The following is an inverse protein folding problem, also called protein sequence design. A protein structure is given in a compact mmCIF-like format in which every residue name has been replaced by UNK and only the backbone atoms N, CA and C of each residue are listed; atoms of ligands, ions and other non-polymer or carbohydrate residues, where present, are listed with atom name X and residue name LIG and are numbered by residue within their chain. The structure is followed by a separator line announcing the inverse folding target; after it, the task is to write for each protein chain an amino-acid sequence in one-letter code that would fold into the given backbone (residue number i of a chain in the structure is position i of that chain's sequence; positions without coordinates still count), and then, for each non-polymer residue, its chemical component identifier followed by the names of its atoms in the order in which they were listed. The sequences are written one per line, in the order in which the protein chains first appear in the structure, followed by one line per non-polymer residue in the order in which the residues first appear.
data_IF_711351737334
#
_entry.id   IF_711351737334
#
_cell.length_a   1.000
_cell.length_b   1.000
_cell.length_c   1.000
_cell.angle_alpha   90.00
_cell.angle_beta   90.00
_cell.angle_gamma   90.00
#
_symmetry.space_group_name_H-M   'P 1'
#
loop_
_entity.id
_entity.type
_entity.pdbx_description
1 polymer ?
#
# COMPACT_ATOMS: atom_id res chain seq x y z
N UNK A 1 10.71 72.77 1.51
CA UNK A 1 10.52 71.94 0.92
C UNK A 1 10.83 70.27 1.42
N UNK A 2 10.21 69.51 2.01
CA UNK A 2 10.71 68.33 2.70
C UNK A 2 10.02 67.13 1.98
N UNK A 3 10.86 66.45 1.56
CA UNK A 3 10.83 65.16 1.11
C UNK A 3 10.63 63.92 2.04
N UNK A 4 9.74 63.49 2.68
CA UNK A 4 9.35 62.19 3.23
C UNK A 4 9.88 61.26 2.06
N UNK A 5 10.89 60.63 2.59
CA UNK A 5 11.40 59.33 2.44
C UNK A 5 9.89 57.92 3.05
N UNK A 6 9.07 57.13 2.05
CA UNK A 6 8.74 56.24 2.41
C UNK A 6 9.88 55.32 2.74
N UNK A 7 9.92 54.23 4.26
CA UNK A 7 10.50 52.84 4.04
C UNK A 7 9.45 51.98 4.07
N UNK A 8 9.76 51.00 2.41
CA UNK A 8 8.60 50.17 2.42
C UNK A 8 9.17 49.13 3.30
N UNK A 9 8.70 48.55 4.56
CA UNK A 9 9.27 47.64 4.87
C UNK A 9 8.85 46.06 4.17
N UNK A 10 9.34 45.45 3.54
CA UNK A 10 9.57 44.29 2.43
C UNK A 10 9.19 43.00 4.08
N UNK A 11 8.19 42.77 4.42
CA UNK A 11 8.13 41.69 5.10
C UNK A 11 7.92 40.29 4.78
N UNK A 12 9.19 39.26 5.12
CA UNK A 12 9.87 38.35 4.60
C UNK A 12 8.63 37.43 5.41
N UNK A 13 7.63 37.14 4.57
CA UNK A 13 7.08 35.69 5.47
C UNK A 13 8.06 34.58 5.18
N UNK A 14 7.92 33.95 6.25
CA UNK A 14 8.99 32.35 6.57
C UNK A 14 7.82 31.49 5.65
N UNK A 15 8.22 30.70 4.77
CA UNK A 15 8.31 29.95 3.99
C UNK A 15 8.31 28.73 5.03
N UNK A 16 7.21 28.03 5.14
CA UNK A 16 6.96 27.19 6.29
C UNK A 16 6.95 25.57 5.85
N UNK A 17 8.14 25.06 6.76
CA UNK A 17 8.39 23.67 6.31
C UNK A 17 7.82 22.64 6.11
N UNK A 18 6.41 22.77 5.61
CA UNK A 18 5.17 21.88 5.90
C UNK A 18 5.10 21.06 4.42
N UNK A 19 5.82 21.54 3.99
CA UNK A 19 5.48 20.35 2.57
C UNK A 19 6.75 19.51 2.71
N UNK A 20 8.14 19.29 3.22
CA UNK A 20 9.16 18.77 3.71
C UNK A 20 8.80 17.41 4.77
N UNK A 21 8.06 18.03 5.80
CA UNK A 21 7.80 16.96 6.31
C UNK A 21 6.49 15.76 5.61
N UNK A 22 5.74 16.86 4.86
CA UNK A 22 4.94 15.49 4.19
C UNK A 22 5.61 14.51 3.39
N UNK A 23 6.27 15.10 2.69
CA UNK A 23 7.18 14.45 1.88
C UNK A 23 7.92 13.05 2.76
N UNK A 24 8.37 13.67 3.62
CA UNK A 24 9.12 13.02 4.27
C UNK A 24 8.66 11.03 5.37
N UNK A 25 7.55 11.80 5.37
CA UNK A 25 6.18 10.74 6.17
C UNK A 25 5.70 9.66 5.26
N UNK A 26 5.47 10.28 4.33
CA UNK A 26 5.08 9.36 2.80
C UNK A 26 6.15 8.51 2.72
N UNK A 27 7.44 8.54 2.76
CA UNK A 27 9.08 7.84 2.04
C UNK A 27 9.27 6.74 3.01
N UNK A 28 8.96 7.07 4.39
CA UNK A 28 9.02 6.27 5.65
C UNK A 28 8.02 5.42 5.41
N UNK A 29 6.61 5.97 5.05
CA UNK A 29 5.48 4.58 5.41
C UNK A 29 5.27 4.14 3.53
N UNK A 30 5.68 4.58 2.68
CA UNK A 30 6.33 3.46 1.63
C UNK A 30 7.37 2.29 1.69
N UNK A 31 8.49 3.05 2.36
CA UNK A 31 9.66 1.70 2.92
C UNK A 31 9.04 0.76 4.15
N UNK A 32 8.12 1.08 4.75
CA UNK A 32 7.34 0.37 5.85
C UNK A 32 6.62 -1.01 5.02
N UNK A 33 5.74 -0.30 4.04
CA UNK A 33 4.91 -1.05 2.88
C UNK A 33 5.78 -1.84 2.25
N UNK A 34 6.63 -1.47 1.68
CA UNK A 34 7.71 -2.16 0.78
C UNK A 34 8.53 -3.66 1.60
N UNK A 35 8.59 -3.07 2.97
CA UNK A 35 9.12 -4.47 4.48
C UNK A 35 8.53 -5.32 4.11
N UNK A 36 7.06 -4.51 4.83
CA UNK A 36 5.90 -5.73 4.84
C UNK A 36 5.35 -6.35 3.83
N UNK A 37 5.78 -6.33 2.96
CA UNK A 37 5.09 -6.53 1.69
C UNK A 37 6.11 -7.95 0.81
N UNK A 38 6.94 -7.75 0.84
CA UNK A 38 8.17 -8.17 0.95
C UNK A 38 8.04 -9.48 1.56
N UNK A 39 8.33 -9.29 2.80
CA UNK A 39 7.98 -10.24 4.44
C UNK A 39 6.72 -11.13 3.67
N UNK A 40 5.50 -11.02 3.39
CA UNK A 40 4.31 -11.57 3.27
C UNK A 40 4.71 -12.28 2.35
N UNK A 41 5.08 -12.23 1.27
CA UNK A 41 5.09 -12.65 -0.06
C UNK A 41 6.50 -13.54 0.10
N UNK A 42 7.15 -13.96 0.76
CA UNK A 42 8.60 -14.15 1.29
C UNK A 42 7.98 -15.56 1.78
N UNK A 43 7.07 -15.39 3.10
CA UNK A 43 6.84 -15.83 4.00
C UNK A 43 5.61 -17.12 2.90
N UNK A 44 4.63 -16.32 1.96
CA UNK A 44 3.78 -17.41 1.03
C UNK A 44 4.47 -18.03 0.58
N UNK A 45 5.62 -18.00 -0.13
CA UNK A 45 6.71 -18.24 -1.00
C UNK A 45 7.11 -19.51 -0.41
N UNK A 46 7.04 -19.68 0.61
CA UNK A 46 7.96 -20.46 2.11
C UNK A 46 6.98 -21.68 2.32
N UNK A 47 5.44 -21.12 2.09
CA UNK A 47 4.58 -21.98 2.66
C UNK A 47 4.07 -21.84 3.77
N UNK A 48 5.04 -20.60 4.73
CA UNK A 48 5.19 -20.57 6.39
C UNK A 48 4.08 -19.44 6.15
N UNK A 49 2.80 -20.16 6.40
CA UNK A 49 1.22 -19.46 6.43
C UNK A 49 1.13 -18.71 8.12
N UNK A 50 1.57 -19.05 9.08
CA UNK A 50 1.68 -18.84 10.42
C UNK A 50 2.16 -17.41 10.49
N UNK A 51 4.04 -16.98 9.53
CA UNK A 51 4.12 -16.10 9.38
C UNK A 51 3.79 -15.07 8.51
N UNK A 52 3.47 -15.54 7.26
CA UNK A 52 2.23 -14.76 6.79
C UNK A 52 0.93 -14.45 7.73
N UNK A 53 0.54 -14.45 8.11
CA UNK A 53 -0.65 -14.09 8.67
C UNK A 53 -0.63 -13.29 9.82
N UNK A 54 0.76 -12.66 10.20
CA UNK A 54 1.77 -11.57 10.99
C UNK A 54 1.34 -10.57 10.19
N UNK A 55 1.62 -10.45 8.82
CA UNK A 55 1.50 -9.14 8.06
C UNK A 55 -0.16 -8.96 7.59
N UNK A 56 -1.54 -9.55 8.04
CA UNK A 56 -2.55 -9.76 7.49
C UNK A 56 -3.84 -8.89 8.40
N UNK A 57 -4.16 -8.24 8.55
CA UNK A 57 -5.26 -7.75 9.08
C UNK A 57 -7.17 -8.65 8.16
N UNK A 58 -7.87 -8.65 9.00
CA UNK A 58 -9.25 -8.93 8.42
C UNK A 58 -10.08 -7.66 8.92
N UNK A 59 -11.04 -7.13 8.39
CA UNK A 59 -11.40 -7.58 6.86
C UNK A 59 -10.39 -7.75 6.05
N UNK A 60 -10.51 -8.88 5.29
CA UNK A 60 -9.45 -9.16 4.02
C UNK A 60 -10.06 -9.23 2.70
N UNK A 61 -9.59 -8.83 1.29
CA UNK A 61 -10.43 -9.15 0.09
C UNK A 61 -9.33 -8.86 -0.89
N UNK A 62 -10.02 -10.71 -1.68
CA UNK A 62 -9.72 -11.05 -2.64
C UNK A 62 -10.15 -10.90 -3.47
N UNK A 63 -10.01 -11.52 -5.27
CA UNK A 63 -10.89 -11.48 -6.34
C UNK A 63 -11.97 -11.29 -5.91
N UNK A 64 -13.26 -10.68 -6.99
CA UNK A 64 -14.37 -10.80 -7.25
C UNK A 64 -15.36 -10.60 -6.34
N UNK A 65 -14.49 -9.53 -5.28
CA UNK A 65 -14.70 -8.50 -4.20
C UNK A 65 -15.23 -9.64 -3.13
N UNK A 66 -14.59 -10.63 -3.06
CA UNK A 66 -15.08 -11.72 -1.89
C UNK A 66 -14.23 -11.02 -0.74
N UNK A 67 -15.37 -10.66 0.46
CA UNK A 67 -14.68 -10.45 1.85
C UNK A 67 -14.36 -11.24 2.71
N UNK A 68 -13.50 -11.74 3.47
CA UNK A 68 -13.01 -12.81 4.27
C UNK A 68 -13.00 -12.09 5.57
N UNK A 69 -13.80 -11.92 6.71
CA UNK A 69 -14.00 -11.26 7.71
C UNK A 69 -13.82 -11.49 9.01
N UNK A 70 -12.92 -13.12 8.92
CA UNK A 70 -11.98 -13.28 9.95
C UNK A 70 -10.33 -14.02 9.29
N UNK A 71 -9.57 -13.60 10.78
CA UNK A 71 -8.53 -14.02 10.52
C UNK A 71 -8.25 -15.82 9.57
N UNK A 72 -9.22 -16.41 10.19
CA UNK A 72 -9.90 -18.01 10.12
C UNK A 72 -9.68 -18.33 8.57
N UNK A 73 -10.53 -17.12 8.39
CA UNK A 73 -11.19 -17.25 6.55
C UNK A 73 -10.19 -17.01 5.77
N UNK A 74 -9.04 -15.71 6.03
CA UNK A 74 -8.08 -15.13 5.61
C UNK A 74 -7.18 -16.50 5.74
N UNK A 75 -6.67 -17.34 6.56
CA UNK A 75 -5.79 -18.02 6.70
C UNK A 75 -6.32 -19.46 5.58
N UNK A 76 -7.68 -19.66 5.52
CA UNK A 76 -8.44 -21.23 4.61
C UNK A 76 -7.92 -20.21 3.33
N UNK A 77 -8.32 -19.24 2.95
CA UNK A 77 -7.87 -18.72 1.61
C UNK A 77 -6.35 -18.50 0.95
N UNK A 78 -5.80 -18.07 1.83
CA UNK A 78 -4.27 -17.86 1.45
C UNK A 78 -3.58 -18.92 1.24
N UNK A 79 -4.07 -20.13 2.40
CA UNK A 79 -3.59 -21.79 1.89
C UNK A 79 -4.15 -22.43 0.68
N UNK A 80 -4.85 -22.01 0.65
CA UNK A 80 -5.83 -22.54 -0.67
C UNK A 80 -5.08 -22.11 -2.09
N UNK A 81 -5.26 -20.61 -1.84
CA UNK A 81 -4.30 -19.90 -3.03
C UNK A 81 -2.91 -20.68 -2.77
N UNK A 82 -2.33 -20.63 -2.19
CA UNK A 82 -0.72 -21.47 -2.37
C UNK A 82 -1.44 -22.60 -2.66
N UNK A 83 -1.49 -23.23 -2.76
CA UNK A 83 -1.78 -24.99 -3.34
C UNK A 83 -2.02 -24.88 -4.76
N UNK A 84 -2.54 -23.99 -5.26
CA UNK A 84 -2.95 -23.33 -6.72
C UNK A 84 -1.97 -22.92 -7.54
N UNK A 85 -1.23 -22.11 -6.98
CA UNK A 85 0.22 -21.27 -7.48
C UNK A 85 1.29 -21.43 -6.95
N UNK A 86 1.79 -22.62 -7.72
CA UNK A 86 3.32 -22.80 -7.70
C UNK A 86 4.04 -21.35 -6.99
N UNK A 87 5.28 -21.93 -5.87
CA UNK A 87 6.03 -21.16 -5.45
C UNK A 87 6.59 -20.19 -6.62
N UNK A 88 7.03 -21.23 -7.50
CA UNK A 88 8.49 -20.02 -8.79
C UNK A 88 7.46 -19.53 -9.29
N UNK A 89 5.84 -19.12 -9.61
CA UNK A 89 4.87 -17.99 -9.99
C UNK A 89 4.23 -17.11 -9.27
N UNK A 90 4.35 -17.04 -8.13
CA UNK A 90 4.16 -15.78 -7.14
C UNK A 90 5.31 -15.19 -7.04
N UNK A 91 4.26 -14.01 -7.04
CA UNK A 91 5.31 -12.50 -6.79
C UNK A 91 6.16 -12.85 -5.89
N UNK A 92 7.83 -12.06 -6.08
CA UNK A 92 8.72 -12.17 -5.46
C UNK A 92 9.44 -10.76 -4.86
N UNK A 93 8.70 -9.20 -5.96
CA UNK A 93 9.58 -8.00 -6.06
C UNK A 93 8.23 -6.94 -5.72
N UNK A 94 8.24 -6.10 -5.06
CA UNK A 94 7.50 -4.45 -5.39
C UNK A 94 8.01 -3.95 -6.22
N UNK A 95 6.82 -3.61 -7.41
CA UNK A 95 7.39 -2.79 -8.90
C UNK A 95 6.86 -1.38 -8.46
N UNK A 96 5.61 -1.23 -7.80
CA UNK A 96 5.74 0.26 -7.51
C UNK A 96 4.25 -0.03 -6.21
N UNK A 97 4.35 1.31 -5.76
CA UNK A 97 3.94 2.01 -4.69
C UNK A 97 2.93 2.82 -4.80
N UNK A 98 1.46 2.73 -5.17
CA UNK A 98 0.37 3.99 -5.09
C UNK A 98 -0.31 4.21 -4.09
N UNK A 99 -0.32 5.59 -3.96
CA UNK A 99 -1.14 5.94 -2.84
C UNK A 99 -2.52 6.03 -3.45
N UNK A 100 -3.42 6.51 -2.45
CA UNK A 100 -5.25 6.03 -3.04
C UNK A 100 -5.57 6.75 -4.43
N UNK A 101 -5.29 8.00 -4.20
CA UNK A 101 -5.29 8.93 -5.33
C UNK A 101 -4.59 8.30 -6.79
N UNK A 102 -3.49 7.96 -6.84
CA UNK A 102 -2.62 7.64 -7.84
C UNK A 102 -3.60 6.28 -8.08
N UNK A 103 -3.39 5.34 -7.64
CA UNK A 103 -4.49 4.01 -7.93
C UNK A 103 -5.70 4.25 -8.43
N UNK A 104 -5.89 5.42 -8.43
CA UNK A 104 -7.51 5.48 -8.71
C UNK A 104 -7.29 5.61 -10.76
N UNK A 105 -6.10 6.01 -11.46
CA UNK A 105 -5.83 6.69 -12.07
C UNK A 105 -4.99 5.44 -12.68
N UNK A 106 -4.44 4.85 -12.34
CA UNK A 106 -3.45 3.24 -12.79
C UNK A 106 -4.35 2.16 -12.95
N UNK A 107 -5.39 1.84 -12.68
CA UNK A 107 -5.82 0.36 -12.15
C UNK A 107 -7.18 0.30 -13.25
N UNK A 108 -7.42 -1.44 -13.49
CA UNK A 108 -8.29 -2.09 -14.08
C UNK A 108 -9.36 -1.77 -13.23
N UNK A 109 -10.52 -1.91 -13.87
CA UNK A 109 -12.06 -1.90 -13.34
C UNK A 109 -12.36 -3.03 -11.96
N UNK A 110 -11.93 -3.86 -12.07
CA UNK A 110 -11.78 -5.20 -10.96
C UNK A 110 -10.93 -4.42 -9.88
N UNK A 111 -9.84 -4.24 -9.85
CA UNK A 111 -9.23 -3.59 -8.26
C UNK A 111 -9.63 -2.49 -8.42
N UNK A 112 -10.14 -1.74 -9.03
CA UNK A 112 -10.84 -0.40 -8.12
C UNK A 112 -12.20 -0.96 -7.18
N UNK A 113 -12.66 -1.78 -7.52
CA UNK A 113 -13.72 -2.47 -7.01
C UNK A 113 -13.66 -3.00 -5.95
N UNK A 114 -12.06 -3.65 -5.59
CA UNK A 114 -11.59 -4.29 -4.44
C UNK A 114 -10.93 -3.13 -4.13
N UNK A 115 -10.39 -2.16 -4.25
CA UNK A 115 -9.69 -0.98 -3.58
C UNK A 115 -11.31 -0.19 -2.83
N UNK A 116 -12.01 0.09 -3.36
CA UNK A 116 -13.53 0.88 -3.07
C UNK A 116 -14.07 -0.18 -1.52
N UNK A 117 -13.87 -1.11 -1.67
CA UNK A 117 -14.51 -2.21 -0.77
C UNK A 117 -13.66 -1.93 0.70
N UNK A 118 -12.52 -1.84 1.19
CA UNK A 118 -11.40 -1.21 1.79
C UNK A 118 -10.23 -0.82 2.23
N UNK A 119 -10.13 0.03 0.97
CA UNK A 119 -8.94 1.31 1.18
C UNK A 119 -9.89 2.50 2.07
N UNK A 120 -8.95 3.12 2.46
CA UNK A 120 -9.71 4.89 2.36
C UNK A 120 -8.41 5.74 2.51
N UNK A 121 -8.48 7.09 2.08
CA UNK A 121 -7.33 8.01 1.79
C UNK A 121 -6.22 7.47 3.20
N UNK A 122 -5.11 7.83 2.47
CA UNK A 122 -3.54 6.96 3.19
C UNK A 122 -3.12 5.76 3.32
N UNK A 123 -4.26 4.71 2.89
CA UNK A 123 -4.13 3.49 2.08
C UNK A 123 -3.14 3.55 0.92
N UNK A 124 -2.20 2.14 1.02
CA UNK A 124 -1.48 1.96 -0.70
C UNK A 124 -2.05 0.92 -1.13
N UNK A 125 -1.84 1.12 -2.47
CA UNK A 125 -1.95 0.07 -3.32
C UNK A 125 -0.09 -0.29 -4.35
N UNK A 126 -0.09 -1.75 -3.38
CA UNK A 126 1.40 -2.42 -3.91
C UNK A 126 1.40 -3.12 -5.04
N UNK A 127 1.54 -2.94 -5.89
CA UNK A 127 1.94 -3.53 -7.44
C UNK A 127 3.14 -4.64 -7.23
N UNK A 128 2.91 -5.87 -7.09
CA UNK A 128 3.84 -6.89 -7.52
C UNK A 128 4.37 -7.74 -8.33
N UNK A 129 5.69 -8.33 -8.03
CA UNK A 129 5.85 -8.89 -9.51
C UNK A 129 6.89 -9.96 -9.61
N UNK A 130 7.20 -10.40 -10.51
CA UNK A 130 8.38 -11.20 -11.20
C UNK A 130 9.04 -11.10 -12.43
N UNK A 131 10.11 -10.68 -12.10
CA UNK A 131 11.16 -10.47 -12.75
C UNK A 131 11.16 -9.10 -14.15
N UNK A 132 10.33 -8.39 -13.47
CA UNK A 132 10.11 -6.74 -13.53
C UNK A 132 8.78 -6.98 -14.25
N UNK A 133 8.12 -8.25 -14.24
CA UNK A 133 6.64 -8.48 -14.95
C UNK A 133 5.18 -8.24 -13.93
N UNK A 134 4.18 -7.23 -14.24
CA UNK A 134 3.70 -7.15 -13.02
C UNK A 134 2.82 -9.19 -12.93
N UNK A 135 2.24 -9.59 -11.53
CA UNK A 135 2.06 -10.48 -11.38
C UNK A 135 0.71 -10.26 -10.47
N UNK A 136 0.21 -9.13 -9.78
CA UNK A 136 -0.74 -8.69 -9.29
C UNK A 136 -0.48 -7.58 -8.22
N UNK A 137 -1.58 -7.25 -7.25
CA UNK A 137 -2.04 -6.29 -6.35
C UNK A 137 -2.07 -6.83 -5.23
N UNK A 138 -1.53 -5.81 -4.16
CA UNK A 138 -1.68 -6.37 -2.82
C UNK A 138 -2.08 -4.55 -1.90
N UNK A 139 -3.43 -4.48 -1.61
CA UNK A 139 -4.06 -3.79 -0.94
C UNK A 139 -3.52 -3.96 0.62
N UNK A 140 -3.01 -2.18 0.82
CA UNK A 140 -1.94 -2.58 2.37
C UNK A 140 -2.92 -1.31 2.76
N UNK A 141 -3.36 -1.67 4.42
CA UNK A 141 -3.60 -0.47 5.09
C UNK A 141 -2.93 0.11 5.82
N UNK A 142 -2.17 1.37 5.56
CA UNK A 142 -1.16 2.13 6.07
C UNK A 142 -1.62 2.78 7.09
N UNK A 143 -2.85 3.34 7.36
CA UNK A 143 -3.75 4.50 8.55
C UNK A 143 -3.33 3.97 9.55
N UNK A 144 -2.66 4.97 10.45
CA UNK A 144 -2.50 4.46 11.67
C UNK A 144 -1.56 3.30 12.46
N UNK A 145 -0.32 3.19 12.20
CA UNK A 145 0.23 2.29 12.29
C UNK A 145 1.49 1.48 11.50
N UNK A 146 1.55 0.74 11.97
CA UNK A 146 2.23 -0.37 10.75
C UNK A 146 1.89 -1.21 9.96
N UNK A 147 2.07 -1.13 8.58
CA UNK A 147 1.33 -1.51 7.30
C UNK A 147 1.31 -3.17 7.40
N UNK A 148 -0.49 -3.60 6.79
CA UNK A 148 -0.94 -4.55 7.19
C UNK A 148 -1.40 -4.42 5.88
N UNK A 149 -1.52 -5.94 4.97
CA UNK A 149 -2.10 -6.36 3.94
C UNK A 149 -3.55 -6.58 3.96
N UNK A 150 -4.49 -6.39 3.42
CA UNK A 150 -6.05 -6.27 3.38
C UNK A 150 -6.56 -6.49 2.26
N UNK A 151 -6.08 -7.12 1.33
CA UNK A 151 -6.43 -7.94 -0.35
C UNK A 151 -5.43 -8.23 -0.70
N UNK A 152 -5.53 -8.27 -2.10
CA UNK A 152 -5.21 -9.10 -2.98
C UNK A 152 -6.21 -9.03 -4.22
N UNK A 153 -5.47 -8.82 -5.27
CA UNK A 153 -5.87 -8.41 -6.49
C UNK A 153 -4.80 -9.36 -8.02
N UNK A 154 -5.18 -10.09 -8.81
CA UNK A 154 -4.39 -10.45 -9.87
C UNK A 154 -4.51 -9.91 -11.28
#
# INVERSE_FOLDING_TARGET
MRRRALLALLASAPLLPTTIAHAQDNAALNDAAKDTVTAFLKALRNEDMDAAMKFVAAPFVAEDAQIFATEAEVKAYLTAMCMELPAAEMPNEVLAILDYDQSRAATESNVLKLRDAVMAKGDLLVATGRNGLSRGVLLVKANGGTPVVVGVGY
#
